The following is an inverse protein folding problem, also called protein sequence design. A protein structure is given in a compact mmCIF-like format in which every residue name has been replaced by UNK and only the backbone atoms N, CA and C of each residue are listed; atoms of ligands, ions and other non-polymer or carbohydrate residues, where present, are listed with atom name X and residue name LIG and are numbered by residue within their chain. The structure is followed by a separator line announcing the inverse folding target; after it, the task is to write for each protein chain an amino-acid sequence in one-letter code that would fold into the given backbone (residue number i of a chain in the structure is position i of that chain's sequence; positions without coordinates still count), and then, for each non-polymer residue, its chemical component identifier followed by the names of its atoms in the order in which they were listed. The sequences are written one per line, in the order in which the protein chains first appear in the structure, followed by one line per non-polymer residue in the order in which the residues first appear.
data_IF_791304432426
#
_entry.id   IF_791304432426
#
_cell.length_a   1.000
_cell.length_b   1.000
_cell.length_c   1.000
_cell.angle_alpha   90.00
_cell.angle_beta   90.00
_cell.angle_gamma   90.00
#
_symmetry.space_group_name_H-M   'P 1'
#
loop_
_entity.id
_entity.type
_entity.pdbx_description
1 polymer ?
#
# COMPACT_ATOMS: atom_id res chain seq x y z
N UNK A 1 56.34 18.89 -29.07
CA UNK A 1 56.04 17.40 -28.27
C UNK A 1 55.96 17.51 -27.09
N UNK A 2 54.61 17.60 -26.51
CA UNK A 2 54.04 17.22 -25.46
C UNK A 2 52.79 16.26 -25.19
N UNK A 3 53.24 15.33 -24.64
CA UNK A 3 52.43 13.85 -24.35
C UNK A 3 51.99 14.23 -22.80
N UNK A 4 50.35 14.64 -22.98
CA UNK A 4 50.01 15.13 -22.02
C UNK A 4 49.68 13.25 -21.22
N UNK A 5 49.33 13.27 -19.80
CA UNK A 5 49.12 12.43 -19.27
C UNK A 5 47.38 11.64 -19.10
N UNK A 6 47.13 10.33 -19.81
CA UNK A 6 45.71 9.80 -19.62
C UNK A 6 45.23 10.15 -17.96
N UNK A 7 43.94 10.88 -18.50
CA UNK A 7 43.02 10.76 -17.69
C UNK A 7 42.47 9.45 -17.84
N UNK A 8 42.92 8.74 -16.29
CA UNK A 8 42.47 7.70 -16.11
C UNK A 8 40.66 7.84 -15.77
N UNK A 9 39.38 7.53 -16.86
CA UNK A 9 38.48 8.29 -17.51
C UNK A 9 38.32 6.93 -16.46
N UNK A 10 37.57 6.82 -15.35
CA UNK A 10 36.76 6.17 -14.49
C UNK A 10 35.54 5.73 -15.33
N UNK A 11 35.67 4.68 -15.90
CA UNK A 11 34.57 4.28 -16.71
C UNK A 11 33.39 3.78 -15.27
N UNK A 12 32.91 4.80 -15.33
CA UNK A 12 31.43 4.58 -14.45
C UNK A 12 30.89 3.09 -15.17
N UNK A 13 31.08 2.34 -13.96
CA UNK A 13 30.97 0.68 -14.19
C UNK A 13 28.89 1.32 -14.67
N UNK A 14 28.89 1.65 -15.50
CA UNK A 14 26.96 1.75 -15.89
C UNK A 14 26.40 0.08 -15.60
N UNK A 15 26.13 -0.01 -14.12
CA UNK A 15 26.07 -0.85 -13.73
C UNK A 15 24.37 -1.71 -14.65
N UNK A 16 25.12 -2.94 -15.42
CA UNK A 16 24.12 -3.49 -16.16
C UNK A 16 23.07 -3.81 -14.90
N UNK A 17 21.90 -2.76 -15.12
CA UNK A 17 20.88 -3.02 -14.32
C UNK A 17 19.86 -4.00 -15.34
N UNK A 18 20.59 -5.06 -15.58
CA UNK A 18 19.82 -6.49 -16.12
C UNK A 18 18.06 -6.40 -15.79
N UNK A 19 17.40 -6.92 -16.43
CA UNK A 19 15.88 -6.97 -16.60
C UNK A 19 15.71 -7.64 -14.18
N UNK A 20 16.94 -8.27 -14.06
CA UNK A 20 16.58 -8.90 -13.19
C UNK A 20 16.76 -8.19 -11.73
N UNK A 21 17.46 -7.02 -12.06
CA UNK A 21 17.87 -5.83 -11.00
C UNK A 21 16.58 -5.01 -10.48
N UNK A 22 15.87 -4.58 -11.76
CA UNK A 22 14.62 -3.76 -11.21
C UNK A 22 13.41 -4.68 -10.56
N UNK A 23 13.27 -5.93 -10.50
CA UNK A 23 12.53 -6.29 -10.42
C UNK A 23 12.44 -6.88 -8.70
N UNK A 24 13.65 -6.94 -8.33
CA UNK A 24 13.46 -7.35 -7.04
C UNK A 24 13.43 -5.92 -6.32
N UNK A 25 13.68 -4.87 -6.76
CA UNK A 25 13.22 -3.49 -6.16
C UNK A 25 11.78 -3.16 -6.26
N UNK A 26 11.09 -3.31 -6.95
CA UNK A 26 9.73 -3.67 -7.49
C UNK A 26 9.01 -4.46 -6.22
N UNK A 27 9.75 -5.39 -6.20
CA UNK A 27 8.88 -6.81 -5.08
C UNK A 27 9.13 -6.50 -3.59
N UNK A 28 10.35 -5.96 -3.42
CA UNK A 28 10.83 -5.07 -1.90
C UNK A 28 9.75 -4.33 -1.98
N UNK A 29 9.48 -3.16 -2.26
CA UNK A 29 8.60 -2.24 -2.65
C UNK A 29 7.17 -2.33 -2.45
N UNK A 30 6.56 -3.62 -2.91
CA UNK A 30 5.51 -4.04 -2.71
C UNK A 30 4.83 -4.66 -1.65
N UNK A 31 6.23 -5.90 -1.10
CA UNK A 31 6.18 -6.09 0.58
C UNK A 31 5.82 -5.46 1.55
N UNK A 32 7.04 -4.38 1.21
CA UNK A 32 6.85 -3.22 1.95
C UNK A 32 5.64 -2.66 2.53
N UNK A 33 4.96 -2.03 1.35
CA UNK A 33 3.85 -1.39 1.00
C UNK A 33 2.58 -2.29 2.13
N UNK A 34 3.03 -3.85 1.49
CA UNK A 34 1.69 -4.63 2.09
C UNK A 34 1.80 -4.49 3.55
N UNK A 35 3.06 -4.59 4.01
CA UNK A 35 3.32 -4.73 5.37
C UNK A 35 3.01 -3.70 6.05
N UNK A 36 3.42 -2.42 5.25
CA UNK A 36 2.76 -0.83 6.12
C UNK A 36 1.14 -1.07 6.40
N UNK A 37 0.29 -1.43 5.00
CA UNK A 37 -0.66 -1.52 5.00
C UNK A 37 -1.67 -2.37 5.98
N UNK A 38 -0.69 -3.78 6.30
CA UNK A 38 -1.15 -4.80 7.43
C UNK A 38 -0.81 -3.83 9.30
N UNK A 39 0.17 -3.22 9.32
CA UNK A 39 0.61 -3.05 10.38
C UNK A 39 -0.38 -1.29 10.67
N UNK A 40 -0.73 -0.70 10.17
CA UNK A 40 -1.89 0.44 9.73
C UNK A 40 -3.81 -0.36 10.51
N UNK A 41 -3.36 -1.59 9.43
CA UNK A 41 -4.83 -2.33 10.20
C UNK A 41 -4.75 -2.75 10.80
N UNK A 42 -3.82 -3.32 12.03
CA UNK A 42 -3.89 -3.25 13.13
C UNK A 42 -4.40 -2.44 14.47
N UNK A 43 -4.22 -0.95 14.23
CA UNK A 43 -4.33 0.02 15.07
C UNK A 43 -5.85 -0.13 14.95
N UNK A 44 -6.56 -0.57 13.92
CA UNK A 44 -8.12 -0.94 13.70
C UNK A 44 -9.01 -1.54 14.91
N UNK A 45 -10.33 -1.61 15.33
CA UNK A 45 -10.64 -2.35 16.20
C UNK A 45 -11.21 -3.58 15.18
N UNK A 46 -10.74 -4.88 15.93
CA UNK A 46 -10.82 -5.90 15.45
C UNK A 46 -12.01 -6.31 14.40
N UNK A 47 -13.29 -5.87 14.56
CA UNK A 47 -14.70 -5.92 13.58
C UNK A 47 -13.99 -5.25 12.05
N UNK A 48 -13.48 -4.23 12.68
CA UNK A 48 -13.09 -3.30 11.27
C UNK A 48 -12.00 -3.71 10.53
N UNK A 49 -11.17 -4.66 11.14
CA UNK A 49 -9.70 -4.74 10.38
C UNK A 49 -9.66 -5.29 9.25
N UNK A 50 -10.25 -6.63 8.69
CA UNK A 50 -10.45 -6.57 7.42
C UNK A 50 -11.13 -5.44 6.58
N UNK A 51 -11.61 -4.60 6.79
CA UNK A 51 -12.08 -3.43 6.05
C UNK A 51 -10.89 -2.70 5.80
N UNK A 52 -10.42 -2.33 6.69
CA UNK A 52 -9.08 -1.29 7.08
C UNK A 52 -8.16 -1.59 6.15
N UNK A 53 -7.75 -3.21 5.92
CA UNK A 53 -6.98 -3.64 5.08
C UNK A 53 -7.42 -3.65 3.66
N UNK A 54 -8.82 -3.64 3.41
CA UNK A 54 -8.80 -3.59 2.15
C UNK A 54 -8.65 -2.05 1.59
N UNK A 55 -9.04 -0.97 2.32
CA UNK A 55 -9.11 0.55 1.99
C UNK A 55 -7.87 0.60 2.07
N UNK A 56 -6.78 -0.11 2.86
CA UNK A 56 -5.02 0.35 2.51
C UNK A 56 -4.83 0.53 1.25
N UNK A 57 -5.01 -0.90 1.23
CA UNK A 57 -4.51 -1.59 -0.11
C UNK A 57 -5.16 -1.14 -1.37
N UNK A 58 -6.74 -0.53 -1.32
CA UNK A 58 -7.01 0.40 -2.40
C UNK A 58 -6.45 1.39 -2.77
N UNK A 59 -5.80 2.27 -1.66
CA UNK A 59 -5.57 3.27 -1.51
C UNK A 59 -3.74 3.39 -1.93
N UNK A 60 -3.30 2.45 -1.43
CA UNK A 60 -2.27 2.24 -2.02
C UNK A 60 -1.50 1.90 -2.97
N UNK A 61 -2.94 1.32 -4.09
CA UNK A 61 -2.72 0.65 -5.45
C UNK A 61 -2.81 2.10 -6.30
N UNK A 62 -3.93 3.04 -5.99
CA UNK A 62 -4.46 4.14 -6.59
C UNK A 62 -2.66 4.95 -6.12
N UNK A 63 -2.00 5.01 -5.60
CA UNK A 63 -0.53 5.83 -5.16
C UNK A 63 0.26 5.21 -5.90
N UNK A 64 0.60 3.89 -6.09
CA UNK A 64 1.29 3.35 -6.71
C UNK A 64 1.11 3.45 -8.29
N UNK A 65 -0.02 3.47 -8.83
CA UNK A 65 -0.47 3.35 -10.06
C UNK A 65 -0.44 5.37 -10.57
N UNK A 66 -0.82 5.93 -9.68
CA UNK A 66 -0.66 7.72 -9.81
C UNK A 66 1.14 7.69 -9.84
N UNK A 67 1.93 7.40 -9.39
CA UNK A 67 3.59 6.94 -9.34
C UNK A 67 3.94 6.51 -10.68
N UNK A 68 3.30 5.34 -11.16
CA UNK A 68 3.47 5.01 -12.63
C UNK A 68 3.20 6.44 -13.87
N UNK A 69 1.88 6.67 -13.24
CA UNK A 69 1.63 7.52 -14.31
C UNK A 69 2.68 8.90 -14.72
N UNK A 70 2.86 9.38 -13.19
CA UNK A 70 3.62 10.34 -13.28
C UNK A 70 5.54 10.21 -13.96
N UNK A 71 5.64 9.19 -13.53
CA UNK A 71 6.84 8.36 -14.34
C UNK A 71 7.01 8.09 -15.97
N UNK A 72 5.48 8.02 -16.34
CA UNK A 72 5.32 7.68 -18.16
C UNK A 72 5.41 6.34 -18.48
N UNK A 73 5.55 5.40 -17.49
CA UNK A 73 5.67 4.02 -17.68
C UNK A 73 4.51 2.95 -18.59
N UNK A 74 5.58 2.81 -19.91
CA UNK A 74 4.41 2.15 -20.56
C UNK A 74 3.69 0.88 -19.81
N UNK A 75 2.10 0.49 -19.83
CA UNK A 75 1.77 -0.45 -19.63
C UNK A 75 1.81 -1.84 -20.46
N UNK A 76 2.78 -2.52 -21.64
CA UNK A 76 2.86 -3.71 -22.38
C UNK A 76 4.18 -3.75 -22.00
N UNK A 77 4.69 -3.89 -20.96
CA UNK A 77 6.40 -4.53 -21.22
C UNK A 77 6.33 -5.77 -20.75
N UNK A 78 7.32 -7.29 -21.14
CA UNK A 78 7.56 -7.74 -20.71
C UNK A 78 8.58 -8.23 -19.66
N UNK A 79 8.71 -7.42 -18.60
CA UNK A 79 9.16 -7.41 -17.19
C UNK A 79 7.66 -6.95 -16.58
N UNK A 80 8.13 -7.00 -14.49
CA UNK A 80 7.36 -6.41 -13.67
C UNK A 80 6.92 -4.62 -13.39
N UNK A 81 6.32 -4.07 -14.07
CA UNK A 81 6.01 -2.49 -13.65
C UNK A 81 5.44 -2.49 -12.55
N UNK A 82 5.40 -1.00 -11.96
CA UNK A 82 4.66 -0.07 -11.07
C UNK A 82 3.20 -0.64 -11.58
N UNK A 83 2.60 -0.58 -12.68
CA UNK A 83 1.20 -0.71 -13.19
C UNK A 83 0.74 -2.50 -12.79
N UNK A 84 1.80 -3.42 -12.62
CA UNK A 84 1.40 -4.55 -12.04
C UNK A 84 1.24 -3.95 -10.83
N UNK A 85 2.39 -3.91 -10.10
CA UNK A 85 1.84 -4.21 -8.67
C UNK A 85 0.95 -3.11 -8.30
N UNK A 86 0.69 -2.11 -8.72
CA UNK A 86 -1.49 -1.39 -8.93
C UNK A 86 -2.15 -2.49 -8.92
N UNK A 87 -2.09 -3.34 -9.74
CA UNK A 87 -2.91 -4.22 -10.11
C UNK A 87 -2.66 -5.43 -8.81
N UNK A 88 -1.65 -5.47 -8.41
CA UNK A 88 -1.69 -6.79 -7.59
C UNK A 88 -2.15 -6.02 -5.91
N UNK A 89 -2.07 -5.35 -5.85
CA UNK A 89 -2.95 -4.49 -4.55
C UNK A 89 -4.21 -4.19 -4.74
N UNK A 90 -4.43 -3.80 -5.89
CA UNK A 90 -6.56 -3.74 -6.39
C UNK A 90 -6.58 -5.00 -6.11
N UNK A 91 -6.40 -5.81 -6.63
CA UNK A 91 -6.57 -7.13 -6.16
C UNK A 91 -6.83 -7.98 -4.85
N UNK A 92 -5.86 -7.52 -4.34
CA UNK A 92 -5.43 -7.69 -2.84
C UNK A 92 -6.58 -7.23 -2.07
N UNK A 93 -6.47 -5.95 -2.19
CA UNK A 93 -7.89 -4.98 -1.41
C UNK A 93 -8.94 -5.64 -1.92
N UNK A 94 -9.13 -6.06 -3.05
CA UNK A 94 -10.72 -6.61 -3.47
C UNK A 94 -11.02 -8.07 -2.73
N UNK A 95 -10.14 -8.71 -2.52
CA UNK A 95 -10.01 -9.76 -2.21
C UNK A 95 -10.30 -10.12 -0.86
N UNK A 96 -9.57 -8.81 -0.17
CA UNK A 96 -9.49 -8.70 1.68
C UNK A 96 -11.15 -8.15 1.70
N UNK A 97 -11.51 -7.41 0.66
CA UNK A 97 -13.62 -6.83 0.54
C UNK A 97 -14.29 -7.77 1.08
N UNK A 98 -13.78 -9.12 0.68
CA UNK A 98 -14.83 -10.45 -0.06
C UNK A 98 -15.18 -10.81 1.73
N UNK A 99 -13.92 -10.70 2.10
CA UNK A 99 -13.30 -11.44 3.84
C UNK A 99 -14.68 -10.48 4.59
N UNK A 100 -14.88 -9.27 4.17
CA UNK A 100 -15.69 -8.33 5.08
C UNK A 100 -17.04 -8.84 5.34
N UNK A 101 -17.62 -8.95 6.79
CA UNK A 101 -18.13 -9.06 7.04
C UNK A 101 -19.71 -8.03 7.34
N UNK A 102 -20.44 -7.33 6.51
CA UNK A 102 -21.20 -6.66 6.42
C UNK A 102 -21.87 -6.30 7.80
N UNK A 103 -22.62 -7.63 8.21
CA UNK A 103 -23.69 -7.93 9.04
C UNK A 103 -22.63 -7.72 11.30
N UNK A 104 -21.77 -7.79 11.32
CA UNK A 104 -20.32 -7.78 11.87
C UNK A 104 -19.67 -6.24 12.14
N UNK A 105 -20.13 -5.91 11.00
CA UNK A 105 -19.44 -4.31 10.75
C UNK A 105 -20.86 -3.46 11.26
N UNK A 106 -22.26 -3.69 11.15
CA UNK A 106 -23.06 -3.08 10.87
C UNK A 106 -23.64 -3.26 12.83
N UNK A 107 -23.25 -4.68 13.33
CA UNK A 107 -23.40 -4.87 14.77
C UNK A 107 -22.79 -4.04 15.22
N UNK A 108 -21.54 -3.90 14.88
CA UNK A 108 -20.21 -2.71 15.98
C UNK A 108 -20.67 -1.43 16.12
N UNK A 109 -21.38 -1.07 14.39
CA UNK A 109 -22.14 0.80 14.75
C UNK A 109 -23.14 0.79 15.28
N UNK A 110 -23.92 -0.19 15.62
CA UNK A 110 -25.15 -0.13 16.29
C UNK A 110 -24.65 -0.23 17.95
N UNK A 111 -23.89 -0.97 17.94
CA UNK A 111 -23.34 -0.80 19.87
C UNK A 111 -22.67 0.62 20.06
N UNK A 112 -22.15 1.10 19.25
CA UNK A 112 -21.02 2.05 19.45
C UNK A 112 -22.50 3.49 19.41
N UNK A 113 -22.93 3.52 18.80
CA UNK A 113 -24.07 4.42 18.78
C UNK A 113 -25.17 4.21 20.13
N UNK A 114 -25.30 2.97 20.45
CA UNK A 114 -25.78 3.01 22.02
C UNK A 114 -25.24 3.04 23.18
N UNK A 115 -23.64 3.35 22.93
CA UNK A 115 -22.91 3.30 24.30
C UNK A 115 -22.48 4.75 24.13
N UNK A 116 -22.59 5.75 22.79
CA UNK A 116 -22.76 7.25 23.72
C UNK A 116 -23.74 7.69 24.06
N UNK A 117 -24.75 6.86 24.38
CA UNK A 117 -25.76 7.10 24.93
C UNK A 117 -25.46 7.51 26.56
N UNK A 118 -24.73 8.12 27.08
CA UNK A 118 -24.81 7.90 27.96
C UNK A 118 -26.10 8.03 29.03
N UNK A 119 -26.52 7.65 30.17
CA UNK A 119 -27.46 7.84 30.59
C UNK A 119 -27.55 9.04 31.37
N UNK A 120 -28.22 10.00 30.85
CA UNK A 120 -28.21 11.59 31.40
C UNK A 120 -28.35 10.88 33.04
N UNK A 121 -27.54 11.23 33.58
CA UNK A 121 -27.44 11.03 35.31
C UNK A 121 -28.52 12.08 35.98
N UNK A 122 -29.19 11.48 36.19
CA UNK A 122 -31.00 11.99 37.05
C UNK A 122 -30.02 12.17 38.23
N UNK A 123 -29.21 13.64 38.31
CA UNK A 123 -28.82 14.79 39.15
C UNK A 123 -30.11 15.19 39.78
N UNK A 124 -31.18 14.53 40.34
CA UNK A 124 -32.10 14.80 41.11
C UNK A 124 -32.26 13.86 42.75
N UNK A 125 -31.10 14.14 43.17
CA UNK A 125 -31.52 13.85 44.97
C UNK A 125 -30.03 14.08 45.63
N UNK A 126 -29.83 15.98 46.05
CA UNK A 126 -29.57 15.95 47.24
C UNK A 126 -30.64 17.33 47.23
#
# INVERSE_FOLDING_TARGET
MATGPYGDGKKLHKQDRGPDGGNRRVLGNLVLILGICVILATVSPVPLRAAAVSNFLIIASFGVAISALLHRQKPFVPYLTRWDQAVVLYLLGMLAATVVDPDAMQNFLQTESQTGALPATDSATL
#
